data_IF_852664086467
#
_entry.id   IF_852664086467
#
_cell.length_a   1.000
_cell.length_b   1.000
_cell.length_c   1.000
_cell.angle_alpha   90.00
_cell.angle_beta   90.00
_cell.angle_gamma   90.00
#
_symmetry.space_group_name_H-M   'P 1'
#
loop_
_entity.id
_entity.type
_entity.pdbx_description
1 polymer ?
#
# COMPACT_ATOMS: atom_id res chain seq x y z
N UNK A 1 6.60 39.59 -14.24
CA UNK A 1 6.98 38.89 -16.11
C UNK A 1 8.17 38.22 -15.48
N UNK A 2 7.98 36.77 -16.00
CA UNK A 2 8.96 35.84 -15.16
C UNK A 2 10.11 35.38 -16.39
N UNK A 3 11.38 35.53 -16.13
CA UNK A 3 12.57 35.15 -17.06
C UNK A 3 12.37 33.72 -17.23
N UNK A 4 11.89 33.35 -18.16
CA UNK A 4 11.27 32.18 -18.88
C UNK A 4 12.63 31.03 -19.51
N UNK A 5 13.95 32.52 -19.90
CA UNK A 5 14.90 31.64 -20.63
C UNK A 5 16.21 31.37 -20.25
N UNK A 6 16.29 31.57 -18.90
CA UNK A 6 17.36 30.83 -17.78
C UNK A 6 17.10 30.54 -17.03
N UNK A 7 16.44 30.53 -16.49
CA UNK A 7 15.97 29.80 -15.36
C UNK A 7 15.92 27.24 -15.58
N UNK A 8 16.83 27.16 -15.79
CA UNK A 8 16.89 25.85 -15.39
C UNK A 8 16.77 24.37 -16.08
N UNK A 9 17.36 24.45 -17.69
CA UNK A 9 17.20 23.07 -18.23
C UNK A 9 18.54 22.36 -17.65
N UNK A 10 19.59 22.63 -16.99
CA UNK A 10 20.37 22.03 -16.04
C UNK A 10 19.98 21.40 -15.07
N UNK A 11 19.05 22.68 -14.48
CA UNK A 11 19.17 22.83 -12.73
C UNK A 11 17.79 21.12 -13.10
N UNK A 12 17.04 21.63 -13.94
CA UNK A 12 15.66 20.36 -13.89
C UNK A 12 16.48 18.73 -14.29
N UNK A 13 17.48 18.93 -14.85
CA UNK A 13 18.05 17.59 -15.33
C UNK A 13 18.82 16.99 -14.28
N UNK A 14 19.02 17.83 -13.68
CA UNK A 14 20.09 17.34 -11.96
C UNK A 14 19.32 17.50 -11.01
N UNK A 15 17.91 17.92 -11.44
CA UNK A 15 16.54 17.47 -10.12
C UNK A 15 16.14 15.94 -10.36
N UNK A 16 15.94 15.86 -11.90
CA UNK A 16 15.47 14.83 -12.41
C UNK A 16 16.10 13.72 -12.22
N UNK A 17 17.83 13.44 -12.48
CA UNK A 17 18.43 12.35 -12.47
C UNK A 17 18.64 11.71 -11.08
N UNK A 18 18.52 12.24 -9.69
CA UNK A 18 18.22 11.44 -8.28
C UNK A 18 17.08 10.89 -8.80
N UNK A 19 15.75 10.64 -9.01
CA UNK A 19 14.62 10.11 -9.15
C UNK A 19 14.68 8.89 -10.69
N UNK A 20 15.64 9.53 -11.41
CA UNK A 20 15.75 8.54 -12.68
C UNK A 20 16.90 7.33 -12.20
N UNK A 21 17.68 7.89 -11.36
CA UNK A 21 18.78 6.47 -10.79
C UNK A 21 17.88 5.90 -10.15
N UNK A 22 16.75 6.01 -9.35
CA UNK A 22 16.43 5.41 -8.29
C UNK A 22 15.23 4.53 -8.58
N UNK A 23 14.63 5.11 -9.56
CA UNK A 23 13.19 4.04 -11.04
C UNK A 23 14.69 3.60 -11.87
N UNK A 24 15.84 3.59 -12.09
CA UNK A 24 16.46 2.61 -13.01
C UNK A 24 16.90 1.26 -11.99
N UNK A 25 17.73 1.80 -10.73
CA UNK A 25 17.56 1.05 -9.71
C UNK A 25 16.48 0.00 -9.29
N UNK A 26 15.33 0.44 -9.39
CA UNK A 26 13.83 -0.60 -8.83
C UNK A 26 14.02 -1.64 -10.22
N UNK A 27 14.08 -0.83 -11.11
CA UNK A 27 13.97 -1.58 -12.50
C UNK A 27 15.10 -2.46 -12.36
N UNK A 28 15.91 -2.37 -12.49
CA UNK A 28 16.92 -3.41 -12.65
C UNK A 28 17.15 -4.31 -11.28
N UNK A 29 16.49 -3.85 -9.96
CA UNK A 29 16.02 -4.98 -8.81
C UNK A 29 15.28 -6.31 -9.12
N UNK A 30 13.92 -5.01 -9.50
CA UNK A 30 12.94 -6.09 -10.28
C UNK A 30 13.61 -7.43 -11.68
N UNK A 31 14.35 -6.87 -12.31
CA UNK A 31 14.54 -7.87 -13.38
C UNK A 31 15.52 -8.93 -12.89
N UNK A 32 16.37 -8.55 -11.67
CA UNK A 32 17.09 -9.33 -11.20
C UNK A 32 16.21 -10.29 -10.19
N UNK A 33 15.03 -10.26 -9.55
CA UNK A 33 14.07 -10.85 -9.05
C UNK A 33 13.25 -11.65 -10.08
N UNK A 34 13.28 -11.21 -11.08
CA UNK A 34 12.69 -12.33 -12.02
C UNK A 34 11.40 -11.72 -12.88
N UNK A 35 11.48 -10.48 -12.65
CA UNK A 35 10.06 -9.36 -13.22
C UNK A 35 10.16 -10.06 -15.23
N UNK A 36 9.47 -10.04 -15.94
CA UNK A 36 9.56 -9.93 -17.46
C UNK A 36 8.64 -9.65 -18.02
N UNK A 37 8.38 -8.94 -18.39
CA UNK A 37 7.33 -8.62 -20.10
C UNK A 37 7.46 -6.64 -19.68
N UNK A 38 7.38 -6.15 -20.65
CA UNK A 38 7.14 -4.35 -21.40
C UNK A 38 6.37 -4.24 -20.09
N UNK A 39 5.51 -3.88 -20.17
CA UNK A 39 4.40 -3.28 -19.70
C UNK A 39 4.70 -3.16 -17.93
N UNK A 40 4.69 -4.39 -17.32
CA UNK A 40 5.29 -4.51 -15.68
C UNK A 40 6.54 -3.50 -15.38
N UNK A 41 7.59 -3.86 -16.15
CA UNK A 41 8.47 -3.24 -16.01
C UNK A 41 8.92 -1.88 -16.14
N UNK A 42 8.15 -1.18 -17.40
CA UNK A 42 8.03 0.41 -17.15
C UNK A 42 7.34 0.97 -16.62
N UNK A 43 5.87 0.12 -15.59
CA UNK A 43 4.99 0.24 -14.32
C UNK A 43 6.18 0.41 -13.18
N UNK A 44 7.31 -0.47 -13.36
CA UNK A 44 8.03 -0.46 -11.93
C UNK A 44 9.12 0.54 -12.30
N UNK A 45 9.13 0.95 -13.49
CA UNK A 45 10.65 1.85 -13.20
C UNK A 45 9.82 3.53 -13.09
N UNK A 46 8.47 3.88 -13.78
CA UNK A 46 7.85 4.60 -13.26
C UNK A 46 7.23 5.04 -11.61
N UNK A 47 7.35 4.14 -11.69
CA UNK A 47 6.54 3.77 -9.71
C UNK A 47 8.12 4.30 -9.12
N UNK A 48 9.21 3.36 -9.48
CA UNK A 48 10.34 3.62 -9.08
C UNK A 48 10.75 5.01 -9.10
N UNK A 49 10.49 5.60 -9.86
CA UNK A 49 10.74 7.25 -10.21
C UNK A 49 9.94 8.08 -9.49
N UNK A 50 8.81 7.89 -9.60
CA UNK A 50 7.65 8.37 -8.29
C UNK A 50 8.35 8.54 -6.79
N UNK A 51 8.66 7.52 -6.57
CA UNK A 51 9.11 7.27 -5.22
C UNK A 51 10.34 7.70 -5.02
N UNK A 52 10.78 7.91 -5.92
CA UNK A 52 12.30 8.54 -5.53
C UNK A 52 12.42 10.23 -5.60
N UNK A 53 11.28 10.90 -6.48
CA UNK A 53 10.80 12.16 -6.09
C UNK A 53 10.48 12.15 -5.04
N UNK A 54 9.15 11.48 -4.63
CA UNK A 54 8.75 11.53 -3.38
C UNK A 54 9.55 11.51 -1.99
N UNK A 55 10.29 10.65 -1.97
CA UNK A 55 10.85 10.32 -1.01
C UNK A 55 12.10 11.26 -0.93
N UNK A 56 12.57 11.78 -1.66
CA UNK A 56 13.56 13.02 -1.39
C UNK A 56 13.11 14.34 -1.00
N UNK A 57 12.01 14.25 -1.32
CA UNK A 57 11.21 15.60 -0.82
C UNK A 57 10.55 15.51 0.57
N UNK A 58 10.68 14.81 1.06
CA UNK A 58 10.27 14.25 2.48
C UNK A 58 11.62 14.08 3.22
N UNK A 59 12.48 13.45 2.59
CA UNK A 59 14.03 13.42 3.16
C UNK A 59 14.70 14.93 3.21
N UNK A 60 14.35 15.53 2.53
CA UNK A 60 14.51 17.29 2.31
C UNK A 60 13.79 17.55 3.57
N UNK A 61 12.62 17.56 3.22
CA UNK A 61 11.90 18.57 4.51
C UNK A 61 12.19 18.16 5.88
N UNK A 62 11.94 16.97 6.48
CA UNK A 62 12.18 16.29 7.31
C UNK A 62 13.80 16.56 7.94
N UNK A 63 14.61 16.90 7.14
CA UNK A 63 16.14 17.21 7.57
C UNK A 63 16.54 18.70 7.77
N UNK A 64 15.91 19.51 7.50
CA UNK A 64 15.18 20.94 7.66
C UNK A 64 14.46 21.31 8.41
N UNK A 65 13.41 21.05 9.10
CA UNK A 65 12.35 20.78 10.10
C UNK A 65 12.09 19.58 10.96
N UNK A 66 13.07 19.19 11.15
CA UNK A 66 12.64 18.05 11.97
C UNK A 66 11.43 16.94 11.96
N UNK A 67 11.21 16.38 12.97
CA UNK A 67 10.04 15.42 12.74
C UNK A 67 8.39 16.34 12.42
N UNK A 68 8.94 18.04 12.77
CA UNK A 68 7.80 18.50 11.99
C UNK A 68 7.33 19.02 10.49
N UNK A 69 8.95 18.25 10.08
CA UNK A 69 9.42 17.78 8.72
C UNK A 69 8.61 17.10 8.25
N UNK A 70 8.35 16.22 8.89
CA UNK A 70 7.08 14.93 8.06
C UNK A 70 5.61 14.74 8.82
N UNK A 71 4.96 15.84 10.33
CA UNK A 71 3.75 15.98 10.37
C UNK A 71 3.33 17.24 9.93
N UNK A 72 2.42 17.03 9.00
CA UNK A 72 1.74 18.45 8.45
C UNK A 72 1.60 18.26 7.04
N UNK A 73 0.31 19.09 6.65
CA UNK A 73 -0.30 19.06 5.50
C UNK A 73 0.36 18.69 3.78
N UNK A 74 1.47 19.19 3.99
CA UNK A 74 2.25 18.86 2.94
C UNK A 74 3.09 17.63 2.53
N UNK A 75 3.33 16.83 3.59
CA UNK A 75 4.50 15.86 3.78
C UNK A 75 3.46 15.38 3.98
N UNK A 76 2.03 15.20 4.65
CA UNK A 76 0.72 14.08 4.70
C UNK A 76 0.83 13.71 3.32
N UNK A 77 0.19 15.00 2.35
CA UNK A 77 0.40 14.77 0.76
C UNK A 77 1.21 13.83 0.41
N UNK A 78 2.59 13.83 0.37
CA UNK A 78 3.55 13.25 -0.01
C UNK A 78 3.23 11.77 0.51
N UNK A 79 2.98 11.19 1.38
CA UNK A 79 3.02 10.06 2.29
C UNK A 79 1.95 9.72 1.23
N UNK A 80 0.67 9.92 1.00
CA UNK A 80 -0.85 9.59 0.55
C UNK A 80 0.20 9.52 -1.36
N UNK A 81 0.68 10.26 -2.14
CA UNK A 81 1.48 9.74 -3.02
C UNK A 81 2.22 8.17 -3.04
N UNK A 82 3.01 8.52 -1.82
CA UNK A 82 3.58 6.70 -1.84
C UNK A 82 2.91 5.71 -1.23
N UNK A 83 2.04 5.88 -0.93
CA UNK A 83 0.67 4.92 -0.88
C UNK A 83 0.20 4.55 -2.05
N UNK A 84 -0.06 5.62 -3.24
CA UNK A 84 -1.01 5.42 -4.33
C UNK A 84 0.59 4.62 -5.15
N UNK A 85 1.57 4.79 -4.79
CA UNK A 85 2.38 4.36 -5.48
C UNK A 85 3.08 2.87 -5.23
N UNK A 86 2.89 2.73 -4.26
CA UNK A 86 2.77 1.10 -3.44
C UNK A 86 1.58 0.44 -3.92
N UNK A 87 0.41 0.63 -4.09
CA UNK A 87 -0.84 0.17 -4.49
C UNK A 87 -0.45 -0.11 -6.18
N UNK A 88 0.11 0.94 -6.88
CA UNK A 88 0.19 0.80 -8.30
C UNK A 88 1.31 -0.45 -8.41
N UNK A 89 2.56 -0.57 -7.56
CA UNK A 89 3.19 -1.97 -8.08
C UNK A 89 2.77 -2.79 -7.47
N UNK A 90 1.93 -3.10 -6.18
CA UNK A 90 1.36 -4.47 -5.82
C UNK A 90 0.90 -4.61 -7.08
N UNK A 91 -0.42 -3.70 -7.69
CA UNK A 91 -1.49 -4.12 -8.38
C UNK A 91 -0.96 -4.90 -10.11
N UNK A 92 0.08 -3.62 -10.05
CA UNK A 92 1.16 -4.42 -11.60
C UNK A 92 1.52 -5.72 -11.71
N UNK A 93 2.30 -5.85 -9.83
CA UNK A 93 2.58 -7.40 -10.02
C UNK A 93 1.49 -8.21 -9.90
N UNK A 94 0.49 -7.99 -8.95
CA UNK A 94 -0.45 -9.11 -9.07
C UNK A 94 -1.50 -9.65 -10.06
N UNK A 95 -1.35 -8.86 -11.65
CA UNK A 95 -2.22 -9.27 -12.34
C UNK A 95 -1.15 -9.43 -13.61
N UNK A 96 0.06 -9.06 -13.49
CA UNK A 96 1.03 -9.21 -14.48
C UNK A 96 1.96 -11.03 -14.23
N UNK A 97 1.65 -11.44 -12.87
CA UNK A 97 2.33 -12.73 -12.61
C UNK A 97 1.70 -13.20 -11.87
N UNK A 98 0.22 -13.29 -12.26
CA UNK A 98 -0.58 -14.23 -11.83
C UNK A 98 -0.62 -15.76 -12.12
N UNK A 99 -0.67 -16.94 -11.67
CA UNK A 99 -1.08 -18.16 -11.67
C UNK A 99 -2.03 -18.98 -11.77
N UNK A 100 -2.49 -19.37 -12.96
CA UNK A 100 -3.72 -19.99 -12.53
C UNK A 100 -3.61 -20.95 -13.08
N UNK A 101 -4.33 -22.26 -12.01
CA UNK A 101 -4.32 -23.73 -12.52
C UNK A 101 -5.66 -24.12 -12.17
N UNK A 102 -6.20 -25.09 -13.09
CA UNK A 102 -7.06 -25.64 -12.94
C UNK A 102 -6.80 -27.33 -12.70
N UNK A 103 -7.27 -28.04 -11.41
CA UNK A 103 -6.80 -29.29 -11.60
C UNK A 103 -7.78 -30.32 -11.07
N UNK A 104 -8.02 -31.66 -11.39
CA UNK A 104 -8.51 -32.58 -11.07
C UNK A 104 -7.76 -33.43 -9.77
N UNK A 105 -8.24 -32.97 -8.58
CA UNK A 105 -7.72 -34.40 -7.07
C UNK A 105 -8.38 -35.05 -6.69
N UNK A 106 -8.01 -35.89 -6.40
CA UNK A 106 -8.79 -37.31 -5.91
C UNK A 106 -7.97 -37.90 -4.23
N UNK A 107 -8.95 -38.41 -3.79
CA UNK A 107 -8.25 -38.99 -2.18
C UNK A 107 -7.42 -40.33 -2.68
N UNK A 108 -7.78 -41.18 -3.31
CA UNK A 108 -7.12 -42.41 -3.62
C UNK A 108 -6.50 -42.05 -5.08
N UNK A 109 -5.33 -41.50 -5.39
CA UNK A 109 -4.65 -41.31 -6.30
C UNK A 109 -4.67 -42.45 -7.46
N UNK A 110 -5.02 -41.54 -8.65
CA UNK A 110 -5.46 -42.95 -10.42
C UNK A 110 -4.39 -42.02 -11.13
N UNK A 111 -4.23 -42.60 -11.98
CA UNK A 111 -3.77 -41.82 -13.54
C UNK A 111 -4.51 -40.76 -13.92
N UNK A 112 -3.99 -39.70 -13.63
CA UNK A 112 -4.40 -38.29 -14.10
C UNK A 112 -5.62 -37.77 -13.23
N UNK A 113 -5.92 -38.29 -12.28
CA UNK A 113 -6.40 -37.38 -10.69
C UNK A 113 -4.98 -37.95 -9.60
N UNK A 114 -4.06 -36.69 -9.21
CA UNK A 114 -3.35 -37.10 -7.82
C UNK A 114 -3.97 -36.62 -6.86
N UNK A 115 -3.69 -36.69 -5.55
CA UNK A 115 -3.89 -36.45 -3.95
C UNK A 115 -3.57 -35.04 -4.10
N UNK A 116 -2.27 -34.47 -4.71
CA UNK A 116 -1.42 -33.49 -4.25
C UNK A 116 -1.02 -33.04 -5.80
N UNK A 117 -0.96 -31.54 -5.68
CA UNK A 117 -0.53 -30.87 -6.63
C UNK A 117 0.12 -29.83 -6.44
N UNK A 118 1.00 -29.36 -6.93
CA UNK A 118 2.19 -27.86 -6.55
C UNK A 118 1.82 -26.66 -7.23
N UNK A 119 1.65 -25.46 -7.08
CA UNK A 119 0.83 -24.48 -7.73
C UNK A 119 1.92 -23.31 -7.48
N UNK A 120 2.56 -22.19 -8.03
CA UNK A 120 4.13 -21.49 -8.08
C UNK A 120 4.60 -21.72 -6.64
N UNK A 121 4.81 -22.99 -6.46
CA UNK A 121 5.85 -23.46 -4.96
C UNK A 121 5.05 -23.54 -3.85
N UNK A 122 3.84 -23.58 -3.89
CA UNK A 122 2.25 -23.89 -3.10
C UNK A 122 2.46 -25.27 -3.43
N UNK A 123 2.11 -26.21 -2.07
CA UNK A 123 1.57 -27.72 -1.87
C UNK A 123 0.36 -27.48 -1.88
N UNK A 124 -0.87 -28.35 -2.77
CA UNK A 124 -1.90 -28.33 -2.66
C UNK A 124 -2.14 -30.16 -1.89
N UNK A 125 -2.89 -30.44 -1.38
CA UNK A 125 -3.10 -31.92 -0.63
C UNK A 125 -4.95 -31.94 -0.49
N UNK A 126 -5.54 -32.39 -1.44
CA UNK A 126 -6.98 -32.80 -1.64
C UNK A 126 -7.11 -33.91 -0.14
N UNK A 127 -7.73 -33.57 0.84
CA UNK A 127 -7.99 -34.00 1.95
C UNK A 127 -9.34 -35.40 2.29
N UNK A 128 -10.24 -34.71 1.45
CA UNK A 128 -11.55 -35.85 1.15
C UNK A 128 -12.68 -34.15 1.27
N UNK A 129 -13.92 -34.64 1.35
CA UNK A 129 -15.32 -33.30 1.16
C UNK A 129 -15.52 -33.98 2.63
N UNK A 130 -16.19 -32.47 3.11
CA UNK A 130 -17.52 -32.12 4.08
C UNK A 130 -18.32 -31.63 3.63
N UNK A 131 -19.48 -32.66 3.99
CA UNK A 131 -21.46 -31.65 3.60
C UNK A 131 -21.42 -31.46 5.13
N UNK A 132 -21.60 -29.70 5.01
CA UNK A 132 -22.23 -29.56 6.45
C UNK A 132 -23.64 -28.22 5.99
N UNK A 133 -24.52 -28.97 6.70
CA UNK A 133 -25.97 -28.20 6.50
C UNK A 133 -26.77 -28.27 7.83
N UNK A 134 -27.50 -27.35 7.61
CA UNK A 134 -28.25 -26.46 8.89
C UNK A 134 -29.63 -26.00 8.36
N UNK A 135 -30.63 -25.25 9.28
CA UNK A 135 -31.57 -24.23 8.54
C UNK A 135 -31.41 -23.48 8.04
N UNK A 136 -30.23 -22.82 8.22
CA UNK A 136 -29.89 -21.70 7.15
C UNK A 136 -29.53 -22.27 5.63
N UNK A 137 -28.71 -22.97 5.80
CA UNK A 137 -27.49 -23.56 4.43
C UNK A 137 -27.16 -25.03 4.47
N UNK A 138 -26.64 -25.41 3.14
CA UNK A 138 -26.70 -26.62 3.15
C UNK A 138 -24.88 -25.90 2.49
N UNK A 139 -23.83 -26.59 3.35
CA UNK A 139 -22.58 -26.29 2.42
C UNK A 139 -22.04 -27.65 2.23
N UNK A 140 -21.43 -27.85 0.51
CA UNK A 140 -20.95 -28.90 0.26
C UNK A 140 -19.06 -28.19 0.08
N UNK A 141 -18.29 -28.72 1.35
CA UNK A 141 -16.56 -28.25 1.21
C UNK A 141 -15.65 -29.32 0.68
N UNK A 142 -14.64 -28.93 0.53
CA UNK A 142 -13.46 -29.99 0.44
C UNK A 142 -12.29 -29.46 0.94
N UNK A 143 -11.91 -30.30 1.65
CA UNK A 143 -11.01 -29.75 2.68
C UNK A 143 -9.64 -30.47 1.71
N UNK A 144 -8.98 -29.24 1.87
CA UNK A 144 -7.26 -28.49 0.95
C UNK A 144 -6.37 -28.46 1.95
N UNK A 145 -5.59 -29.07 1.91
CA UNK A 145 -4.15 -28.80 2.99
C UNK A 145 -3.64 -27.75 1.70
N UNK A 146 -2.90 -26.97 2.26
CA UNK A 146 -2.31 -26.09 1.60
C UNK A 146 -1.46 -25.62 2.52
N UNK A 147 -0.09 -26.09 2.33
CA UNK A 147 1.47 -25.56 2.89
C UNK A 147 0.87 -26.24 4.68
N UNK A 148 0.43 -26.87 4.61
CA UNK A 148 0.35 -27.23 6.13
C UNK A 148 -0.62 -26.98 6.75
N UNK A 149 -1.60 -26.16 6.58
CA UNK A 149 -2.60 -25.73 6.78
C UNK A 149 -4.36 -26.08 6.00
N UNK A 150 -4.79 -26.43 6.87
CA UNK A 150 -6.09 -26.87 6.16
C UNK A 150 -7.06 -25.95 5.67
N UNK A 151 -7.91 -25.89 4.50
CA UNK A 151 -8.67 -25.12 4.11
C UNK A 151 -9.95 -25.73 3.54
N UNK A 152 -11.03 -25.31 3.83
CA UNK A 152 -12.27 -25.69 3.90
C UNK A 152 -13.33 -24.76 2.34
N UNK A 153 -12.62 -24.94 0.86
CA UNK A 153 -13.46 -24.01 -0.16
C UNK A 153 -14.39 -24.68 -0.25
N UNK A 154 -15.77 -24.40 -0.50
CA UNK A 154 -17.26 -25.29 -1.09
C UNK A 154 -17.94 -24.90 -1.81
N UNK A 155 -18.89 -25.10 -1.81
CA UNK A 155 -20.10 -24.20 -2.33
C UNK A 155 -21.27 -24.45 -1.00
N UNK A 156 -21.90 -23.11 -1.20
CA UNK A 156 -23.30 -23.11 -0.36
C UNK A 156 -24.74 -23.00 -0.61
N UNK A 157 -25.57 -23.41 -0.44
CA UNK A 157 -26.96 -23.18 -0.76
C UNK A 157 -27.89 -22.55 0.51
N UNK A 158 -28.67 -21.82 -0.06
CA UNK A 158 -29.71 -21.18 0.82
C UNK A 158 -30.94 -22.21 0.66
N UNK A 159 -31.57 -22.27 1.71
CA UNK A 159 -33.17 -22.94 1.34
C UNK A 159 -33.60 -21.99 0.90
N UNK A 160 -34.24 -20.59 0.60
CA UNK A 160 -34.70 -20.08 -0.11
C UNK A 160 -34.75 -19.27 -1.40
N UNK A 161 -33.08 -19.96 -1.88
CA UNK A 161 -32.96 -19.90 -2.85
C UNK A 161 -32.10 -21.05 -3.73
N UNK A 162 -32.87 -21.34 -5.05
CA UNK A 162 -31.97 -22.54 -5.86
C UNK A 162 -30.52 -22.54 -6.70
N UNK A 163 -30.04 -21.27 -6.11
CA UNK A 163 -29.06 -20.91 -6.62
C UNK A 163 -27.84 -21.18 -5.26
N UNK A 164 -26.53 -22.34 -6.31
CA UNK A 164 -25.79 -22.68 -5.84
C UNK A 164 -24.36 -21.15 -5.75
N UNK A 165 -23.61 -21.25 -4.33
CA UNK A 165 -22.96 -19.71 -4.22
C UNK A 165 -21.50 -20.30 -4.11
N UNK A 166 -20.54 -20.08 -4.67
CA UNK A 166 -19.42 -20.75 -4.66
C UNK A 166 -18.74 -19.69 -3.32
N UNK A 167 -17.68 -20.79 -2.41
CA UNK A 167 -17.24 -20.22 -1.05
C UNK A 167 -15.41 -20.64 -1.68
N UNK A 168 -14.88 -19.90 -2.00
CA UNK A 168 -13.45 -19.99 -2.29
C UNK A 168 -13.30 -19.40 -1.23
N UNK A 169 -11.51 -20.10 -1.00
CA UNK A 169 -11.47 -19.95 0.35
C UNK A 169 -9.40 -18.74 0.11
N UNK A 170 -9.22 -17.92 0.64
CA UNK A 170 -8.06 -17.13 0.64
C UNK A 170 -6.92 -17.33 1.65
N UNK A 171 -5.44 -17.75 1.02
CA UNK A 171 -4.89 -17.42 1.88
C UNK A 171 -3.82 -16.15 1.68
N UNK A 172 -3.69 -15.38 2.51
CA UNK A 172 -2.57 -14.74 2.23
C UNK A 172 -1.17 -14.56 2.77
N UNK A 173 0.15 -14.31 1.99
CA UNK A 173 1.22 -14.05 2.91
C UNK A 173 1.89 -12.64 2.08
N UNK A 174 2.80 -12.44 2.39
CA UNK A 174 3.83 -11.23 2.29
C UNK A 174 4.09 -11.28 0.73
N UNK A 175 4.19 -12.25 0.08
CA UNK A 175 4.85 -12.65 -1.05
C UNK A 175 3.73 -12.92 -1.75
N UNK A 176 2.73 -13.57 -1.77
CA UNK A 176 1.52 -13.99 -3.05
C UNK A 176 0.21 -14.22 -1.67
N UNK A 177 -0.78 -14.64 -2.29
CA UNK A 177 -2.07 -14.68 -2.15
C UNK A 177 -2.23 -16.01 -2.86
N UNK A 178 -2.94 -16.84 -2.16
CA UNK A 178 -3.59 -18.19 -3.14
C UNK A 178 -4.91 -18.47 -2.80
N UNK A 179 -5.70 -18.15 -3.93
CA UNK A 179 -7.06 -18.17 -3.78
C UNK A 179 -7.64 -19.45 -4.72
N UNK A 180 -8.31 -20.23 -3.79
CA UNK A 180 -8.73 -21.69 -4.27
C UNK A 180 -10.26 -22.03 -4.43
N UNK A 181 -10.87 -21.98 -5.36
CA UNK A 181 -12.30 -21.94 -5.39
C UNK A 181 -12.77 -23.61 -5.92
N UNK A 182 -13.61 -23.83 -5.85
CA UNK A 182 -14.30 -25.30 -6.42
C UNK A 182 -15.19 -24.67 -7.61
N UNK A 183 -14.69 -25.73 -8.70
CA UNK A 183 -15.15 -25.60 -10.19
C UNK A 183 -16.40 -26.57 -10.23
N UNK A 184 -16.81 -27.71 -9.82
CA UNK A 184 -17.81 -28.22 -9.80
C UNK A 184 -18.04 -28.48 -7.64
N UNK A 185 -19.08 -29.70 -7.99
CA UNK A 185 -19.32 -29.72 -6.26
C UNK A 185 -18.56 -31.14 -6.46
N UNK A 186 -18.07 -31.30 -5.29
CA UNK A 186 -17.03 -32.75 -4.58
C UNK A 186 -17.73 -34.02 -4.80
N UNK A 187 -17.38 -34.71 -5.78
CA UNK A 187 -18.59 -36.03 -6.26
C UNK A 187 -17.28 -37.10 -5.06
N UNK A 188 -18.65 -37.50 -4.23
CA UNK A 188 -18.25 -38.58 -3.31
C UNK A 188 -18.77 -39.73 -3.71
N UNK A 189 -19.38 -40.02 -5.21
CA UNK A 189 -20.19 -41.20 -5.64
C UNK A 189 -18.71 -42.43 -5.60
N UNK A 190 -18.76 -43.46 -4.75
CA UNK A 190 -18.07 -44.70 -4.68
C UNK A 190 -16.82 -44.70 -3.98
N UNK A 191 -15.53 -44.76 -4.17
CA UNK A 191 -14.66 -45.45 -3.15
C UNK A 191 -13.62 -44.63 -3.16
N UNK A 192 -13.43 -43.53 -4.04
CA UNK A 192 -12.74 -42.45 -4.08
C UNK A 192 -13.41 -41.23 -4.36
N UNK A 193 -13.46 -39.49 -3.19
CA UNK A 193 -13.63 -38.58 -3.79
C UNK A 193 -12.89 -37.84 -4.20
N UNK A 194 -13.82 -37.42 -5.21
CA UNK A 194 -13.20 -36.40 -6.69
C UNK A 194 -13.59 -34.92 -6.12
N UNK A 195 -12.40 -33.94 -6.58
CA UNK A 195 -12.85 -32.54 -6.73
C UNK A 195 -12.15 -31.80 -7.72
N UNK A 196 -13.02 -30.79 -8.68
CA UNK A 196 -12.13 -30.20 -9.64
C UNK A 196 -11.89 -28.84 -9.27
N UNK A 197 -10.39 -28.20 -8.61
CA UNK A 197 -10.61 -27.14 -7.81
C UNK A 197 -9.76 -26.09 -9.23
N UNK A 198 -10.26 -25.02 -8.82
CA UNK A 198 -8.86 -23.71 -9.63
C UNK A 198 -8.62 -23.02 -8.39
N UNK A 199 -7.17 -22.78 -8.72
CA UNK A 199 -6.07 -22.29 -7.96
C UNK A 199 -5.34 -20.89 -8.38
N UNK A 200 -5.78 -20.02 -8.11
CA UNK A 200 -4.54 -18.31 -8.49
C UNK A 200 -3.92 -18.30 -7.45
N UNK A 201 -2.78 -17.88 -7.48
CA UNK A 201 -1.55 -17.62 -6.83
C UNK A 201 -1.20 -16.43 -7.58
N UNK A 202 -1.64 -15.25 -6.67
CA UNK A 202 -1.56 -13.47 -7.36
C UNK A 202 -0.16 -13.11 -6.37
N UNK A 203 0.83 -12.67 -6.53
CA UNK A 203 1.81 -11.82 -5.68
C UNK A 203 1.32 -10.90 -5.40
N UNK A 204 2.02 -9.98 -3.92
CA UNK A 204 1.87 -8.80 -3.67
C UNK A 204 0.75 -8.59 -3.53
N UNK A 205 -0.51 -9.17 -2.93
CA UNK A 205 -1.78 -8.76 -3.09
C UNK A 205 -2.06 -7.82 -1.59
N UNK A 206 -1.21 -8.65 -0.84
CA UNK A 206 -1.15 -7.68 0.05
C UNK A 206 -0.64 -6.16 0.90
N UNK A 207 0.60 -6.27 -0.04
CA UNK A 207 0.92 -4.61 -0.48
C UNK A 207 -0.03 -2.80 -0.80
N UNK A 208 -1.74 -4.05 -1.30
CA UNK A 208 -2.43 -2.81 -1.63
C UNK A 208 -3.22 -2.54 -0.45
N UNK A 209 -3.51 -3.63 0.74
CA UNK A 209 -3.95 -2.94 1.86
C UNK A 209 -2.95 -1.85 2.58
N UNK A 210 -1.34 -2.73 2.82
CA UNK A 210 -0.43 -1.69 3.04
C UNK A 210 0.05 -0.52 2.63
N UNK A 211 -0.50 -0.60 1.27
CA UNK A 211 -0.44 1.09 0.61
C UNK A 211 -1.77 1.56 0.95
N UNK A 212 -3.11 0.62 1.05
CA UNK A 212 -4.18 1.61 1.31
C UNK A 212 -3.92 2.22 3.02
N UNK A 213 -3.62 1.77 3.89
CA UNK A 213 -2.94 2.23 4.91
C UNK A 213 -2.17 3.44 5.32
N UNK A 214 -1.11 3.06 4.30
CA UNK A 214 -0.13 4.63 4.04
C UNK A 214 -1.11 5.74 3.85
N UNK A 215 -1.94 5.16 2.35
CA UNK A 215 -2.60 6.42 2.26
C UNK A 215 -3.46 7.40 3.26
N UNK A 216 -4.15 6.21 4.35
CA UNK A 216 -4.98 6.35 5.41
C UNK A 216 -4.21 7.23 6.40
N UNK A 217 -2.83 7.01 6.18
CA UNK A 217 -2.22 7.53 7.50
C UNK A 217 -1.37 8.95 7.18
N UNK A 218 -1.28 8.97 5.75
CA UNK A 218 -0.75 10.12 5.04
C UNK A 218 -2.03 10.87 5.04
N UNK A 219 -3.34 10.65 4.85
CA UNK A 219 -4.61 11.35 4.90
C UNK A 219 -4.84 12.00 6.27
N UNK A 220 -4.77 11.29 7.24
CA UNK A 220 -4.90 11.82 8.29
C UNK A 220 -3.84 12.94 8.94
N UNK A 221 -2.43 12.79 8.59
CA UNK A 221 -1.97 14.04 8.77
C UNK A 221 -1.55 14.63 7.85
N UNK A 222 -2.25 14.57 7.05
CA UNK A 222 -3.14 16.02 6.22
C UNK A 222 -4.41 17.06 6.26
N UNK A 223 -5.07 15.94 7.34
CA UNK A 223 -6.08 16.77 7.84
C UNK A 223 -5.92 17.60 8.73
N UNK A 224 -4.77 17.31 9.51
CA UNK A 224 -4.53 18.39 10.88
C UNK A 224 -3.38 19.29 10.45
N UNK A 225 -4.22 20.39 10.84
CA UNK A 225 -3.42 21.88 10.05
C UNK A 225 -2.22 22.57 11.08
N UNK A 226 -0.99 22.18 10.85
CA UNK A 226 -0.10 22.55 11.28
C UNK A 226 -0.13 24.01 11.34
N UNK A 227 -0.01 24.74 12.23
CA UNK A 227 0.11 26.36 12.90
C UNK A 227 0.20 27.34 11.79
N UNK A 228 -0.48 28.13 10.99
CA UNK A 228 -0.35 29.33 10.01
C UNK A 228 0.19 29.71 10.69
N UNK A 229 1.92 29.91 9.56
CA UNK A 229 2.37 31.37 10.22
C UNK A 229 1.74 32.25 9.29
N UNK A 230 0.66 33.31 10.26
CA UNK A 230 0.34 34.28 9.20
C UNK A 230 0.42 34.90 8.01
N UNK A 231 -0.09 34.63 7.20
CA UNK A 231 0.72 35.52 6.27
C UNK A 231 0.83 36.96 5.95
N UNK A 232 0.28 37.83 6.49
CA UNK A 232 0.81 38.94 6.71
C UNK A 232 1.18 39.25 8.00
N UNK A 233 1.96 38.28 9.02
CA UNK A 233 3.09 38.21 9.95
C UNK A 233 4.31 38.92 9.02
N UNK A 234 4.65 40.16 9.67
CA UNK A 234 5.85 40.83 9.03
C UNK A 234 7.30 39.82 8.79
N UNK A 235 8.36 40.00 8.40
CA UNK A 235 9.27 38.99 7.90
C UNK A 235 10.12 39.27 9.58
N UNK A 236 9.43 40.08 9.74
CA UNK A 236 10.62 41.35 10.57
C UNK A 236 10.28 40.99 11.90
N UNK A 237 8.35 40.13 12.78
CA UNK A 237 8.20 40.22 13.71
C UNK A 237 9.31 39.63 14.73
N UNK A 238 9.26 40.19 15.83
CA UNK A 238 10.34 39.92 17.02
C UNK A 238 9.65 38.46 17.69
N UNK A 239 10.45 37.42 17.98
CA UNK A 239 10.33 36.62 18.69
C UNK A 239 9.52 36.96 19.99
N UNK A 240 8.19 36.14 20.34
CA UNK A 240 8.11 37.20 21.92
C UNK A 240 9.02 36.97 22.47
N UNK A 241 9.56 37.94 23.28
CA UNK A 241 10.80 37.77 24.64
C UNK A 241 10.15 37.10 25.26
N UNK A 242 10.42 36.21 26.10
CA UNK A 242 10.57 35.71 27.20
C UNK A 242 10.69 36.63 28.42
N UNK A 243 9.85 37.17 29.04
CA UNK A 243 9.33 37.54 30.38
C UNK A 243 10.33 38.93 30.61
N UNK A 244 10.14 40.31 30.88
CA UNK A 244 11.21 41.52 31.47
C UNK A 244 10.77 42.65 31.13
N UNK A 245 9.93 43.32 31.84
CA UNK A 245 10.01 44.50 32.58
C UNK A 245 9.60 45.73 31.35
N UNK A 246 8.18 46.12 31.36
CA UNK A 246 7.87 47.70 30.26
C UNK A 246 8.48 48.77 30.94
N UNK A 247 8.36 49.55 30.22
CA UNK A 247 8.95 50.78 31.01
C UNK A 247 9.01 51.55 32.19
N UNK A 248 9.23 52.63 33.10
CA UNK A 248 8.74 53.23 34.50
C UNK A 248 7.67 54.28 33.62
N UNK A 249 6.79 54.55 34.42
CA UNK A 249 5.74 55.67 33.81
C UNK A 249 6.47 57.02 34.92
N UNK A 250 6.94 58.01 33.77
CA UNK A 250 7.50 59.68 34.10
C UNK A 250 6.74 59.81 34.94
N UNK A 251 7.08 60.54 36.57
CA UNK A 251 6.10 61.28 37.10
C UNK A 251 6.87 62.77 37.18
N UNK A 252 6.72 63.11 37.49
CA UNK A 252 5.91 64.65 38.32
C UNK A 252 7.40 65.63 37.12
N UNK A 253 6.24 66.74 36.77
CA UNK A 253 6.25 68.13 37.44
C UNK A 253 7.13 68.87 37.45
N UNK A 254 7.39 70.02 36.80
CA UNK A 254 7.49 71.43 37.32
C UNK A 254 8.49 72.23 37.69
N UNK A 255 9.38 72.87 36.78
CA UNK A 255 10.49 74.01 37.67
C UNK A 255 10.35 75.06 36.62
N UNK A 256 10.06 76.23 37.23
CA UNK A 256 9.99 77.62 37.30
C UNK A 256 11.04 78.27 36.13
N UNK A 257 11.01 79.12 35.11
CA UNK A 257 11.85 80.12 34.90
C UNK A 257 12.32 80.95 35.94
N UNK A 258 13.77 81.14 35.63
CA UNK A 258 14.51 82.53 36.33
C UNK A 258 15.78 82.38 35.59
N UNK A 259 15.90 83.49 34.49
CA UNK A 259 17.44 83.88 34.03
C UNK A 259 18.39 85.01 34.26
N UNK A 260 18.95 85.00 33.52
CA UNK A 260 20.19 86.09 32.88
C UNK A 260 21.47 85.82 33.63
N UNK A 261 22.33 86.06 32.47
CA UNK A 261 24.06 86.28 32.96
C UNK A 261 24.58 85.96 31.75
N UNK A 262 24.54 86.55 30.70
CA UNK A 262 26.06 87.51 30.21
C UNK A 262 25.43 88.16 28.81
#
# INVERSE_FOLDING_TARGET
VLPWRKASAETLATRLLWPGWFGTGVLVLAILLGARGFAPLVAFFLAGFAAGAAVRQLVLATRRQGVRGFLGRTNGGMIVHLGVIMIAVAFASSNAYDVEREARLCTDPVEGCPTTITVSGHELTYLGSEDTSNDARAELNARILVDGKEYAPGIQQFPNGNQQIGKPTVTNTLRDSVLIALLDLPDDTGTSSTVRVRVIVQPMVVWLWIGGGVMAFGAALAAFPGKRRNPIDPVSAPLPAAGGDGPPPDADEDRTPVGVGS
#
